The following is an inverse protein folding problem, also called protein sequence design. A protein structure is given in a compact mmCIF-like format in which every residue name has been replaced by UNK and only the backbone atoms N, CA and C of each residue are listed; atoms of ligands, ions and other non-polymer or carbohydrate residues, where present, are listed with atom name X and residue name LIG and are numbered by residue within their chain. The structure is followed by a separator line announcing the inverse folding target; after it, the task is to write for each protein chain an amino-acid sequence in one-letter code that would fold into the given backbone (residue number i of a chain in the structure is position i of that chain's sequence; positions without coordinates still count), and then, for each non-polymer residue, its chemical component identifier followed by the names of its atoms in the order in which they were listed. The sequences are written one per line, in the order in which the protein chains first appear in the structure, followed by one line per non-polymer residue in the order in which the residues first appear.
data_IF_143482279128
#
_entry.id   IF_143482279128
#
_cell.length_a   1.000
_cell.length_b   1.000
_cell.length_c   1.000
_cell.angle_alpha   90.00
_cell.angle_beta   90.00
_cell.angle_gamma   90.00
#
_symmetry.space_group_name_H-M   'P 1'
#
loop_
_entity.id
_entity.type
_entity.pdbx_description
1 polymer ?
#
# COMPACT_ATOMS: atom_id res chain seq x y z
N UNK A 1 4.33 7.47 -17.90
CA UNK A 1 3.78 6.55 -18.01
C UNK A 1 3.85 5.81 -19.94
N UNK A 2 4.62 4.73 -19.35
CA UNK A 2 5.69 4.27 -20.64
C UNK A 2 4.56 3.63 -21.60
N UNK A 3 3.53 4.15 -22.17
CA UNK A 3 2.79 3.77 -23.32
C UNK A 3 3.35 2.59 -24.36
N UNK A 4 4.81 2.41 -24.54
CA UNK A 4 5.36 1.81 -25.07
C UNK A 4 5.09 -0.18 -24.85
N UNK A 5 4.85 0.00 -23.71
CA UNK A 5 4.75 -1.57 -23.09
C UNK A 5 3.31 -1.99 -22.40
N UNK A 6 2.48 -1.20 -23.09
CA UNK A 6 1.18 -1.28 -23.14
C UNK A 6 0.20 -1.18 -24.33
N UNK A 7 -1.07 -2.25 -24.62
CA UNK A 7 -1.47 -1.83 -25.99
C UNK A 7 -2.46 -0.97 -25.78
N UNK A 8 -2.94 -0.93 -24.55
CA UNK A 8 -3.79 0.41 -24.06
C UNK A 8 -3.43 1.11 -22.81
N UNK A 9 -3.22 2.07 -22.83
CA UNK A 9 -2.85 2.96 -21.37
C UNK A 9 -3.62 4.44 -21.37
N UNK A 10 -4.60 4.54 -21.20
CA UNK A 10 -5.60 5.53 -20.50
C UNK A 10 -6.81 4.98 -19.45
N UNK A 11 -7.78 6.08 -18.94
CA UNK A 11 -8.77 6.07 -17.97
C UNK A 11 -9.74 5.44 -18.46
N UNK A 12 -9.91 4.80 -20.08
CA UNK A 12 -10.62 4.08 -20.51
C UNK A 12 -10.08 2.91 -21.35
N UNK A 13 -8.80 2.64 -21.05
CA UNK A 13 -8.28 0.99 -21.12
C UNK A 13 -8.89 0.26 -20.27
N UNK A 14 -9.50 -1.37 -20.65
CA UNK A 14 -9.81 -2.13 -19.96
C UNK A 14 -9.77 -3.54 -20.78
N UNK A 15 -9.57 -4.62 -19.61
CA UNK A 15 -9.69 -6.02 -20.31
C UNK A 15 -11.15 -6.12 -21.39
N UNK A 16 -11.79 -5.35 -21.45
CA UNK A 16 -12.84 -5.48 -22.33
C UNK A 16 -12.71 -4.28 -23.49
N UNK A 17 -11.53 -4.09 -23.41
CA UNK A 17 -11.38 -3.57 -25.02
C UNK A 17 -11.90 -3.93 -26.21
N UNK A 18 -12.74 -3.10 -27.36
CA UNK A 18 -13.07 -3.76 -28.30
C UNK A 18 -11.62 -4.69 -29.11
N UNK A 19 -10.41 -3.74 -29.18
CA UNK A 19 -9.20 -4.94 -29.76
C UNK A 19 -9.24 -6.06 -29.44
N UNK A 20 -9.35 -6.66 -27.88
CA UNK A 20 -9.28 -7.46 -27.87
C UNK A 20 -9.94 -8.79 -28.72
N UNK A 21 -9.54 -9.88 -29.06
CA UNK A 21 -9.58 -11.06 -29.68
C UNK A 21 -10.47 -11.73 -28.75
N UNK A 22 -11.32 -12.84 -29.96
CA UNK A 22 -12.18 -13.28 -28.58
C UNK A 22 -10.97 -14.51 -27.85
N UNK A 23 -11.22 -14.45 -27.07
CA UNK A 23 -10.53 -15.78 -26.00
C UNK A 23 -9.23 -15.55 -26.02
N UNK A 24 -8.51 -14.36 -25.78
CA UNK A 24 -7.32 -13.70 -25.99
C UNK A 24 -7.16 -13.62 -24.28
N UNK A 25 -6.14 -13.53 -24.32
CA UNK A 25 -6.00 -13.51 -22.74
C UNK A 25 -5.51 -11.57 -22.70
N UNK A 26 -5.47 -11.64 -21.32
CA UNK A 26 -5.14 -10.15 -20.86
C UNK A 26 -4.38 -10.06 -19.32
N UNK A 27 -3.41 -9.17 -19.46
CA UNK A 27 -3.00 -8.77 -18.05
C UNK A 27 -3.27 -7.02 -18.10
N UNK A 28 -4.02 -6.48 -17.08
CA UNK A 28 -4.75 -5.35 -16.60
C UNK A 28 -4.02 -5.02 -15.78
N UNK A 29 -4.20 -3.75 -15.56
CA UNK A 29 -3.72 -2.92 -14.71
C UNK A 29 -4.69 -1.65 -13.69
N UNK A 30 -5.14 -1.59 -12.75
CA UNK A 30 -6.40 -0.66 -12.38
C UNK A 30 -5.60 -0.04 -11.48
N UNK A 31 -5.67 1.55 -11.46
CA UNK A 31 -4.94 1.92 -10.49
C UNK A 31 -6.19 2.88 -9.63
N UNK A 32 -5.89 3.43 -8.56
CA UNK A 32 -7.28 4.58 -7.72
C UNK A 32 -6.22 5.23 -6.86
N UNK A 33 -6.81 6.37 -6.89
CA UNK A 33 -6.24 7.45 -5.82
C UNK A 33 -7.28 7.76 -4.64
N UNK A 34 -7.97 6.81 -4.84
CA UNK A 34 -9.04 7.01 -3.65
C UNK A 34 -8.87 7.27 -2.09
N UNK A 35 -7.29 6.65 -1.43
CA UNK A 35 -7.14 6.17 -0.46
C UNK A 35 -6.03 7.18 -0.51
N UNK A 36 -5.36 8.28 -1.71
CA UNK A 36 -4.57 9.45 -1.36
C UNK A 36 -4.66 10.07 -0.67
N UNK A 37 -3.58 10.93 -0.31
CA UNK A 37 -3.49 12.14 0.83
C UNK A 37 -4.40 13.27 0.44
N UNK A 38 -4.69 13.40 -0.62
CA UNK A 38 -5.25 14.71 -0.78
C UNK A 38 -6.58 14.44 -0.47
N UNK A 39 -7.56 13.56 -0.93
CA UNK A 39 -8.61 12.90 -0.17
C UNK A 39 -8.95 13.37 1.51
N UNK A 40 -7.82 12.48 2.00
CA UNK A 40 -7.96 12.63 3.53
C UNK A 40 -7.55 14.27 3.93
N UNK A 41 -6.98 15.18 3.51
CA UNK A 41 -6.34 16.16 3.92
C UNK A 41 -7.63 17.01 3.53
N UNK A 42 -8.11 16.87 2.68
CA UNK A 42 -9.17 18.04 2.14
C UNK A 42 -10.59 17.63 3.05
N UNK A 43 -10.27 16.48 3.71
CA UNK A 43 -11.90 15.69 4.03
C UNK A 43 -12.34 16.60 5.75
N UNK A 44 -11.52 17.48 6.16
CA UNK A 44 -12.08 18.53 7.70
C UNK A 44 -12.46 20.09 6.97
N UNK A 45 -12.02 20.39 5.79
CA UNK A 45 -12.17 21.74 5.06
C UNK A 45 -13.57 22.17 3.71
N UNK A 46 -13.76 20.67 3.52
CA UNK A 46 -14.87 20.63 2.67
C UNK A 46 -16.27 20.03 3.24
N UNK A 47 -16.32 20.01 4.40
CA UNK A 47 -17.15 19.21 5.08
C UNK A 47 -17.98 18.19 4.63
N UNK A 48 -17.10 17.32 4.11
CA UNK A 48 -16.98 16.19 3.74
C UNK A 48 -16.94 14.99 4.60
N UNK A 49 -17.23 15.48 5.82
CA UNK A 49 -17.36 14.48 7.09
C UNK A 49 -18.81 14.47 7.88
N UNK A 50 -19.49 14.21 6.46
CA UNK A 50 -20.66 13.20 7.24
C UNK A 50 -20.31 11.99 7.99
N UNK A 51 -20.18 12.36 9.47
CA UNK A 51 -19.92 11.46 10.43
C UNK A 51 -20.93 10.36 10.54
N UNK A 52 -22.44 9.78 9.36
CA UNK A 52 -23.12 10.11 9.42
C UNK A 52 -22.92 7.93 8.98
N UNK A 53 -21.32 7.96 8.34
CA UNK A 53 -20.98 6.42 7.49
C UNK A 53 -20.69 5.59 8.89
N UNK A 54 -21.97 4.51 8.74
CA UNK A 54 -22.05 3.42 9.90
C UNK A 54 -20.14 2.62 10.03
N UNK A 55 -19.91 3.49 11.33
CA UNK A 55 -18.92 2.16 11.75
C UNK A 55 -17.63 2.92 11.97
N UNK A 56 -17.58 3.96 11.55
CA UNK A 56 -15.84 5.23 11.87
C UNK A 56 -15.95 5.95 11.93
N UNK A 57 -16.52 6.28 13.32
CA UNK A 57 -16.46 7.55 14.45
C UNK A 57 -15.40 7.91 14.79
N UNK A 58 -14.93 8.67 15.13
CA UNK A 58 -12.88 8.93 15.19
C UNK A 58 -13.14 9.01 16.81
N UNK A 59 -14.16 9.09 17.66
CA UNK A 59 -14.11 8.96 19.23
C UNK A 59 -13.69 7.79 19.30
N UNK A 60 -14.16 6.84 18.55
CA UNK A 60 -14.37 5.53 18.68
C UNK A 60 -12.83 4.87 18.55
N UNK A 61 -11.72 5.34 17.73
CA UNK A 61 -11.36 4.56 17.14
C UNK A 61 -9.79 4.26 18.19
N UNK A 62 -9.35 2.77 17.74
CA UNK A 62 -8.01 2.54 18.88
C UNK A 62 -7.13 3.12 17.67
N UNK A 63 -6.14 4.58 18.31
CA UNK A 63 -5.42 4.84 17.92
C UNK A 63 -4.13 3.96 18.38
N UNK A 64 -2.95 4.02 17.23
CA UNK A 64 -1.40 3.10 17.51
C UNK A 64 -1.02 3.92 18.64
N UNK A 65 0.12 3.62 20.08
CA UNK A 65 0.58 4.15 21.15
C UNK A 65 0.96 4.92 20.24
N UNK A 66 1.79 4.67 19.44
CA UNK A 66 3.16 5.94 18.59
C UNK A 66 2.73 6.85 18.30
N UNK A 67 1.63 7.49 18.42
CA UNK A 67 0.51 8.76 18.12
C UNK A 67 -0.03 9.42 18.87
N UNK A 68 -0.04 10.55 18.96
CA UNK A 68 -1.15 11.49 20.01
C UNK A 68 -2.30 11.26 19.84
N UNK A 69 -2.89 11.54 21.10
CA UNK A 69 -4.57 11.16 20.76
C UNK A 69 -5.09 12.28 20.42
N UNK A 70 -5.19 13.20 19.66
CA UNK A 70 -5.59 14.53 19.27
C UNK A 70 -7.24 14.39 18.37
N UNK A 71 -7.79 15.19 18.42
CA UNK A 71 -9.12 15.19 17.87
C UNK A 71 -8.87 15.34 15.75
N UNK A 72 -7.39 15.73 15.68
CA UNK A 72 -6.85 15.73 13.80
C UNK A 72 -6.21 14.51 14.16
N UNK A 73 -6.07 14.07 14.85
CA UNK A 73 -4.91 12.39 14.75
C UNK A 73 -6.50 11.36 14.35
N UNK A 74 -7.55 11.62 15.26
CA UNK A 74 -8.57 10.64 15.34
C UNK A 74 -9.70 10.50 13.77
N UNK A 75 -9.74 12.02 13.44
CA UNK A 75 -10.15 11.91 12.64
C UNK A 75 -9.39 12.39 10.92
N UNK A 76 -8.16 12.07 10.82
CA UNK A 76 -7.12 11.24 9.90
C UNK A 76 -7.32 10.32 9.78
N UNK A 77 -7.31 9.53 10.75
CA UNK A 77 -7.37 8.29 10.96
C UNK A 77 -8.51 7.15 10.29
N UNK A 78 -10.18 8.33 10.57
CA UNK A 78 -11.33 7.73 10.33
C UNK A 78 -11.37 8.27 8.88
N UNK A 79 -10.44 9.49 8.47
CA UNK A 79 -10.79 9.65 6.88
C UNK A 79 -9.63 8.52 6.20
N UNK A 80 -9.31 8.15 6.74
CA UNK A 80 -8.42 7.18 6.09
C UNK A 80 -8.81 6.15 5.68
N UNK A 81 -9.55 4.94 7.24
CA UNK A 81 -10.34 4.39 6.99
C UNK A 81 -11.95 4.54 6.13
N UNK A 82 -12.37 5.14 6.26
CA UNK A 82 -13.18 5.45 5.02
C UNK A 82 -12.61 5.20 3.78
N UNK A 83 -11.79 5.90 3.28
CA UNK A 83 -10.99 5.70 2.01
C UNK A 83 -10.53 4.62 1.67
N UNK A 84 -10.46 3.76 2.65
CA UNK A 84 -10.48 2.07 2.37
C UNK A 84 -11.46 0.93 1.94
N UNK A 85 -12.65 1.98 2.70
CA UNK A 85 -14.02 1.01 2.43
C UNK A 85 -14.99 2.01 1.11
N UNK A 86 -13.90 3.11 0.33
CA UNK A 86 -14.79 3.41 -1.25
C UNK A 86 -13.64 2.44 -1.96
N UNK A 87 -12.17 2.35 -0.99
CA UNK A 87 -11.64 1.19 -2.35
C UNK A 87 -11.94 -0.14 -2.55
N UNK A 88 -12.34 -0.31 -1.35
CA UNK A 88 -12.92 -1.98 -1.30
C UNK A 88 -14.37 -2.01 -2.09
N UNK A 89 -15.26 -0.74 -2.11
CA UNK A 89 -16.27 -0.86 -2.76
C UNK A 89 -15.93 -0.36 -4.46
N UNK A 90 -15.09 0.09 -4.72
CA UNK A 90 -14.38 0.57 -6.21
C UNK A 90 -13.71 -1.08 -6.63
N UNK A 91 -13.34 -2.01 -5.98
CA UNK A 91 -12.67 -3.35 -6.08
C UNK A 91 -14.05 -4.07 -6.51
N UNK A 92 -14.69 -4.02 -5.76
CA UNK A 92 -16.62 -4.79 -6.25
C UNK A 92 -17.10 -4.37 -7.14
N UNK A 93 -16.94 -3.43 -7.74
CA UNK A 93 -17.57 -3.23 -8.97
C UNK A 93 -17.02 -3.90 -10.20
N UNK A 94 -15.50 -4.40 -10.04
CA UNK A 94 -14.83 -4.99 -11.04
C UNK A 94 -14.78 -6.41 -10.83
N UNK A 95 -15.08 -6.91 -9.80
CA UNK A 95 -15.24 -8.18 -9.63
C UNK A 95 -16.85 -8.27 -10.14
N UNK A 96 -17.78 -7.89 -9.37
CA UNK A 96 -19.15 -8.07 -10.49
C UNK A 96 -18.91 -7.78 -11.73
N UNK A 97 -18.38 -7.23 -12.58
CA UNK A 97 -18.39 -6.95 -14.09
C UNK A 97 -17.58 -7.86 -14.47
N UNK A 98 -16.63 -8.45 -13.50
CA UNK A 98 -15.77 -10.05 -13.94
C UNK A 98 -16.50 -10.83 -14.32
N UNK A 99 -17.47 -11.41 -13.40
CA UNK A 99 -18.65 -12.13 -12.95
C UNK A 99 -19.98 -12.30 -14.02
N UNK A 100 -20.46 -10.71 -14.68
CA UNK A 100 -21.27 -10.57 -15.60
C UNK A 100 -20.43 -10.81 -17.29
N UNK A 101 -19.24 -10.80 -16.89
CA UNK A 101 -18.62 -11.66 -18.28
C UNK A 101 -18.17 -13.02 -18.30
N UNK A 102 -18.60 -13.44 -17.24
CA UNK A 102 -17.81 -15.25 -17.32
C UNK A 102 -16.34 -14.77 -17.46
N UNK A 103 -15.75 -13.89 -16.62
CA UNK A 103 -14.63 -14.24 -16.67
C UNK A 103 -13.72 -14.61 -15.57
N UNK A 104 -14.54 -14.53 -14.46
CA UNK A 104 -14.14 -14.44 -13.10
C UNK A 104 -13.34 -16.00 -12.73
N UNK A 105 -14.11 -16.87 -13.38
CA UNK A 105 -13.26 -18.40 -13.26
C UNK A 105 -12.20 -18.30 -14.04
N UNK A 106 -11.65 -17.83 -14.67
CA UNK A 106 -10.56 -17.50 -15.63
C UNK A 106 -9.62 -16.45 -15.32
N UNK A 107 -9.84 -15.51 -14.20
CA UNK A 107 -8.90 -14.24 -13.66
C UNK A 107 -8.27 -14.66 -12.74
N UNK A 108 -6.96 -14.71 -12.21
CA UNK A 108 -6.33 -14.33 -11.13
C UNK A 108 -5.65 -13.28 -11.16
N UNK A 109 -6.50 -12.83 -9.58
CA UNK A 109 -6.63 -11.09 -9.12
C UNK A 109 -5.59 -10.90 -8.19
N UNK A 110 -4.37 -10.13 -8.84
CA UNK A 110 -3.74 -9.52 -7.66
C UNK A 110 -4.42 -7.72 -6.81
N UNK A 111 -5.00 -8.07 -5.85
CA UNK A 111 -5.27 -6.28 -5.19
C UNK A 111 -4.29 -6.05 -3.96
N UNK A 112 -3.50 -4.76 -3.88
CA UNK A 112 -2.34 -4.58 -3.41
C UNK A 112 -2.59 -3.32 -3.18
N UNK A 113 -2.02 -2.56 -2.39
CA UNK A 113 -1.54 -1.06 -2.06
C UNK A 113 -0.28 -0.47 -2.50
N UNK A 114 0.32 0.38 -2.99
CA UNK A 114 1.84 0.89 -3.41
C UNK A 114 2.49 1.29 -2.19
N UNK A 115 2.26 1.83 -0.92
CA UNK A 115 2.58 2.25 0.14
C UNK A 115 1.62 1.92 1.61
N UNK A 116 2.13 2.31 2.59
CA UNK A 116 1.38 2.11 3.71
C UNK A 116 0.96 3.56 3.71
N UNK A 117 -0.21 4.19 4.62
CA UNK A 117 -1.31 4.92 4.75
C UNK A 117 -0.64 6.52 5.00
N UNK A 118 -1.04 7.34 4.63
CA UNK A 118 -0.76 8.75 4.16
C UNK A 118 -1.43 9.51 5.59
N UNK A 119 -0.92 8.79 6.49
CA UNK A 119 -1.17 8.97 8.64
C UNK A 119 0.22 8.78 9.44
N UNK A 120 0.41 9.92 10.17
CA UNK A 120 1.78 9.80 11.13
C UNK A 120 2.64 8.45 10.57
N UNK A 121 3.70 8.22 10.73
CA UNK A 121 4.76 7.64 10.54
C UNK A 121 4.35 6.29 9.09
N UNK A 122 3.98 6.58 8.43
CA UNK A 122 3.11 5.72 7.16
C UNK A 122 4.00 6.05 6.15
N UNK A 123 3.34 6.93 5.16
CA UNK A 123 4.13 6.62 3.77
C UNK A 123 5.15 7.46 4.13
N UNK A 124 6.18 6.85 2.93
CA UNK A 124 7.90 7.43 3.24
C UNK A 124 8.12 7.28 4.47
N UNK A 125 8.04 6.53 5.00
CA UNK A 125 9.08 5.87 6.52
C UNK A 125 8.99 4.08 6.18
N UNK A 126 10.35 3.73 6.90
CA UNK A 126 10.87 2.57 6.25
C UNK A 126 9.75 2.12 8.19
N UNK A 127 9.28 2.25 8.58
CA UNK A 127 8.09 1.44 9.79
C UNK A 127 7.45 0.38 8.74
N UNK A 128 6.72 -0.37 9.42
CA UNK A 128 5.68 -1.46 9.03
C UNK A 128 4.15 -0.65 8.56
N UNK A 129 4.11 0.22 9.58
CA UNK A 129 2.89 1.33 8.58
C UNK A 129 3.16 2.05 7.73
N UNK A 130 4.34 1.98 6.89
CA UNK A 130 4.75 3.06 5.79
C UNK A 130 4.65 1.62 4.65
N UNK A 131 5.81 0.14 5.18
CA UNK A 131 5.83 -1.06 4.23
C UNK A 131 5.01 -1.99 3.86
N UNK A 132 4.70 -2.26 5.28
CA UNK A 132 3.45 -3.10 5.55
C UNK A 132 2.48 -3.22 4.76
N UNK A 133 2.18 -3.00 3.45
CA UNK A 133 0.59 -3.22 2.96
C UNK A 133 0.16 -4.31 2.49
N UNK A 134 -1.56 -4.42 2.17
CA UNK A 134 -1.95 -5.91 2.24
C UNK A 134 -1.51 -6.20 0.67
N UNK A 135 -1.67 -7.19 0.17
CA UNK A 135 -1.62 -7.93 -0.90
C UNK A 135 -2.30 -9.40 -0.74
N UNK A 136 -3.60 -8.83 -1.31
CA UNK A 136 -4.18 -10.24 -1.55
C UNK A 136 -4.66 -10.83 -3.12
N UNK A 137 -3.74 -12.48 -2.84
CA UNK A 137 -4.33 -12.91 -4.56
C UNK A 137 -5.02 -13.90 -4.76
N UNK A 138 -5.83 -13.87 -5.50
CA UNK A 138 -7.08 -14.66 -5.58
C UNK A 138 -6.85 -15.49 -7.00
N UNK A 139 -7.17 -16.92 -6.50
CA UNK A 139 -7.10 -17.66 -7.85
C UNK A 139 -8.68 -18.68 -7.66
N UNK A 140 -9.04 -18.42 -9.12
CA UNK A 140 -10.15 -19.15 -8.89
C UNK A 140 -10.01 -20.20 -9.10
N UNK A 141 -10.66 -21.88 -9.19
CA UNK A 141 -10.56 -23.06 -8.90
C UNK A 141 -9.54 -23.59 -10.10
N UNK A 142 -10.03 -23.12 -11.56
CA UNK A 142 -8.99 -23.60 -12.53
C UNK A 142 -7.67 -23.90 -12.37
N UNK A 143 -7.44 -22.38 -11.75
CA UNK A 143 -5.81 -21.92 -11.99
C UNK A 143 -5.19 -22.02 -9.97
N UNK A 144 -5.93 -22.86 -9.24
CA UNK A 144 -5.84 -23.31 -8.10
C UNK A 144 -4.21 -24.10 -7.68
N UNK A 145 -4.15 -24.64 -8.90
CA UNK A 145 -2.48 -25.69 -9.24
C UNK A 145 -1.40 -25.27 -9.19
N UNK A 146 -1.73 -23.55 -9.17
CA UNK A 146 -0.58 -22.83 -9.67
C UNK A 146 0.22 -22.14 -8.20
N UNK A 147 -1.09 -22.37 -7.46
CA UNK A 147 -0.78 -22.05 -5.70
C UNK A 147 -0.47 -23.50 -4.83
N UNK A 148 0.54 -23.21 -3.96
CA UNK A 148 0.28 -24.77 -2.94
C UNK A 148 -0.34 -24.13 -1.61
N UNK A 149 -1.26 -23.64 -1.90
CA UNK A 149 -2.16 -22.94 -0.86
C UNK A 149 -3.74 -23.15 -1.07
N UNK A 150 -4.73 -23.67 -0.54
CA UNK A 150 -5.64 -23.46 -0.87
C UNK A 150 -7.06 -22.07 -0.34
N UNK A 151 -6.33 -21.89 0.51
CA UNK A 151 -6.69 -20.37 0.86
C UNK A 151 -6.33 -20.29 2.55
N UNK A 152 -6.09 -18.58 3.03
CA UNK A 152 -5.53 -17.91 4.17
C UNK A 152 -4.13 -17.14 3.82
N UNK A 153 -3.49 -17.08 5.47
CA UNK A 153 -2.46 -16.18 5.76
C UNK A 153 -1.91 -16.48 5.54
N UNK A 154 -0.76 -16.12 4.28
CA UNK A 154 0.71 -16.37 4.03
C UNK A 154 1.53 -15.60 4.97
N UNK A 155 2.88 -15.78 5.70
CA UNK A 155 3.42 -14.93 6.48
C UNK A 155 5.12 -14.68 5.92
N UNK A 156 4.96 -15.21 4.74
CA UNK A 156 6.62 -15.10 4.16
C UNK A 156 6.74 -13.56 3.91
N UNK A 157 7.73 -13.02 3.96
CA UNK A 157 8.37 -11.94 3.36
C UNK A 157 8.29 -12.09 2.27
N UNK A 158 7.40 -11.20 1.31
CA UNK A 158 7.11 -10.41 -0.45
C UNK A 158 7.72 -9.15 -0.62
N UNK A 159 8.01 -9.09 -1.85
CA UNK A 159 8.58 -7.66 -2.00
C UNK A 159 7.74 -7.30 -3.36
N UNK A 160 7.59 -6.01 -3.53
CA UNK A 160 7.24 -5.90 -5.11
C UNK A 160 8.08 -6.13 -6.35
N UNK A 161 9.41 -6.34 -6.17
CA UNK A 161 10.37 -6.62 -6.67
C UNK A 161 9.39 -7.88 -7.37
N UNK A 162 8.91 -8.83 -6.57
CA UNK A 162 8.29 -10.29 -6.95
C UNK A 162 7.39 -10.05 -8.42
N UNK A 163 6.63 -8.96 -8.20
CA UNK A 163 5.14 -9.37 -8.60
C UNK A 163 5.61 -9.26 -10.58
N UNK A 164 6.63 -8.63 -11.06
CA UNK A 164 6.71 -8.86 -12.10
C UNK A 164 7.12 -10.46 -12.81
N UNK A 165 8.17 -10.81 -11.87
CA UNK A 165 8.56 -11.98 -12.09
C UNK A 165 7.45 -13.21 -11.70
N UNK A 166 6.75 -12.96 -10.76
CA UNK A 166 5.34 -14.05 -10.87
C UNK A 166 4.23 -13.74 -11.79
N UNK A 167 4.24 -12.61 -12.59
CA UNK A 167 2.98 -12.61 -13.61
C UNK A 167 3.63 -13.13 -14.48
N UNK A 168 4.80 -12.79 -14.80
CA UNK A 168 5.61 -13.82 -15.59
C UNK A 168 5.73 -15.51 -15.74
N UNK A 169 6.03 -15.80 -14.66
CA UNK A 169 5.66 -17.37 -14.31
C UNK A 169 4.35 -18.01 -14.32
N UNK A 170 3.66 -17.19 -13.80
CA UNK A 170 1.91 -17.22 -13.92
C UNK A 170 1.78 -18.11 -15.88
N UNK A 171 1.96 -16.50 -16.04
CA UNK A 171 2.08 -16.54 -17.91
C UNK A 171 3.04 -18.28 -18.25
N UNK A 172 3.70 -18.75 -17.92
CA UNK A 172 4.38 -19.99 -18.34
C UNK A 172 5.85 -19.21 -18.90
N UNK A 173 6.13 -17.69 -19.27
CA UNK A 173 7.08 -17.49 -19.51
C UNK A 173 8.38 -17.11 -17.93
N UNK A 174 9.37 -17.57 -18.57
CA UNK A 174 10.33 -17.46 -17.49
C UNK A 174 11.06 -16.39 -17.45
N UNK A 175 11.23 -16.23 -16.08
CA UNK A 175 11.49 -14.61 -15.57
C UNK A 175 13.53 -14.40 -16.14
N UNK A 176 13.58 -13.14 -16.85
CA UNK A 176 15.00 -12.71 -17.09
C UNK A 176 15.54 -12.68 -16.08
N UNK A 177 17.17 -13.49 -16.27
CA UNK A 177 17.92 -13.35 -15.18
C UNK A 177 18.48 -12.14 -14.54
N UNK A 178 18.19 -11.04 -15.02
CA UNK A 178 17.83 -9.39 -14.39
C UNK A 178 17.45 -9.31 -13.42
N UNK A 179 15.78 -9.75 -13.75
CA UNK A 179 14.86 -9.22 -12.50
C UNK A 179 15.35 -9.68 -11.46
N UNK A 180 15.53 -8.89 -10.03
CA UNK A 180 15.96 -9.28 -9.01
C UNK A 180 15.21 -10.11 -7.83
N UNK A 181 13.77 -9.73 -8.36
CA UNK A 181 12.52 -10.62 -7.72
C UNK A 181 12.59 -11.80 -7.58
N UNK A 182 11.87 -12.48 -7.16
CA UNK A 182 11.45 -14.18 -7.34
C UNK A 182 9.92 -14.21 -7.34
N UNK A 183 9.78 -14.84 -8.37
CA UNK A 183 8.45 -15.50 -8.78
C UNK A 183 7.63 -16.46 -7.45
N UNK A 184 6.32 -15.66 -6.85
CA UNK A 184 5.90 -16.76 -5.51
C UNK A 184 4.87 -17.41 -6.15
N UNK A 185 4.58 -17.58 -7.60
CA UNK A 185 3.60 -18.81 -8.17
C UNK A 185 3.91 -18.92 -9.19
N UNK A 186 3.46 -19.80 -10.12
CA UNK A 186 3.31 -20.45 -11.04
C UNK A 186 4.26 -21.28 -11.67
N UNK A 187 4.82 -21.49 -12.92
CA UNK A 187 5.33 -22.41 -13.55
C UNK A 187 7.08 -22.71 -12.81
N UNK A 188 7.78 -21.28 -12.61
CA UNK A 188 9.32 -21.37 -12.31
C UNK A 188 8.95 -20.21 -11.05
N UNK A 189 8.02 -20.37 -10.05
CA UNK A 189 8.07 -20.08 -8.50
C UNK A 189 8.94 -20.86 -7.78
N UNK A 190 9.45 -19.55 -6.92
CA UNK A 190 10.59 -19.64 -6.13
C UNK A 190 10.29 -20.76 -5.03
N UNK A 191 11.57 -21.71 -4.69
CA UNK A 191 11.11 -22.44 -3.74
C UNK A 191 11.62 -22.31 -2.22
N UNK A 192 12.27 -21.22 -2.22
CA UNK A 192 13.28 -20.92 -1.36
C UNK A 192 12.16 -19.90 -0.81
N UNK A 193 12.20 -19.83 0.63
CA UNK A 193 11.75 -18.66 1.45
C UNK A 193 12.70 -17.46 1.86
N UNK A 194 12.04 -16.70 1.18
CA UNK A 194 13.13 -15.31 2.12
C UNK A 194 13.52 -15.28 3.49
N UNK A 195 14.75 -15.05 3.66
CA UNK A 195 14.87 -15.22 5.10
C UNK A 195 14.62 -13.65 5.37
N UNK A 196 15.24 -12.57 4.95
CA UNK A 196 15.41 -11.36 4.96
C UNK A 196 15.10 -10.44 4.02
N UNK A 197 14.04 -9.03 4.48
CA UNK A 197 13.84 -7.90 3.35
C UNK A 197 14.67 -6.75 3.63
N UNK A 198 15.42 -6.48 2.96
CA UNK A 198 15.71 -5.23 2.83
C UNK A 198 14.72 -3.88 2.25
N UNK A 199 14.66 -2.89 2.83
CA UNK A 199 14.52 -1.61 2.34
C UNK A 199 15.02 -0.54 2.53
N UNK A 200 15.06 0.57 1.53
CA UNK A 200 15.81 2.02 1.28
C UNK A 200 14.56 2.95 1.00
N UNK A 201 15.38 4.44 1.92
CA UNK A 201 14.73 5.77 1.44
C UNK A 201 16.18 6.54 1.20
N UNK A 202 15.81 7.21 0.39
CA UNK A 202 16.85 7.94 -0.37
C UNK A 202 16.62 9.71 0.09
N UNK A 203 15.37 9.81 -0.52
CA UNK A 203 14.69 11.32 0.22
C UNK A 203 13.61 10.91 0.44
N UNK A 204 12.63 12.03 0.93
CA UNK A 204 11.14 11.90 1.50
C UNK A 204 10.83 13.10 1.03
N UNK A 205 10.12 13.48 -0.21
CA UNK A 205 9.59 14.35 -0.57
C UNK A 205 10.68 16.04 -0.70
N UNK A 206 11.70 15.76 -1.39
CA UNK A 206 12.82 16.88 -1.46
C UNK A 206 13.43 17.41 -0.43
N UNK A 207 13.45 16.32 0.73
CA UNK A 207 14.59 16.19 2.05
C UNK A 207 15.41 14.93 1.83
N UNK A 208 16.46 15.19 1.89
CA UNK A 208 17.66 14.04 1.76
C UNK A 208 17.99 13.11 3.05
N UNK A 209 17.58 11.85 3.16
CA UNK A 209 17.27 11.06 4.45
C UNK A 209 17.18 10.05 4.03
N UNK A 210 18.86 9.35 3.83
CA UNK A 210 19.32 8.16 3.59
C UNK A 210 18.94 7.46 4.66
N UNK A 211 17.65 6.34 5.00
CA UNK A 211 17.70 5.38 6.05
C UNK A 211 17.61 3.81 5.00
N UNK A 212 18.24 3.53 5.65
CA UNK A 212 18.16 1.69 5.73
C UNK A 212 17.21 0.55 6.61
N UNK A 213 16.99 -0.08 6.28
CA UNK A 213 15.98 -1.06 6.99
C UNK A 213 16.33 -2.53 6.65
N UNK A 214 16.31 -3.72 7.33
CA UNK A 214 16.19 -4.97 7.33
C UNK A 214 15.28 -5.85 8.36
N UNK A 215 14.52 -7.04 8.07
CA UNK A 215 13.98 -7.12 8.43
C UNK A 215 13.51 -8.66 8.08
N UNK A 216 13.67 -9.75 8.90
CA UNK A 216 13.88 -11.17 9.69
C UNK A 216 12.05 -11.50 9.00
N UNK A 217 10.99 -10.59 9.52
CA UNK A 217 9.36 -10.87 9.47
C UNK A 217 9.26 -10.91 10.97
N UNK A 218 10.21 -11.10 12.05
CA UNK A 218 9.83 -10.82 13.43
C UNK A 218 10.63 -9.44 13.70
N UNK A 219 11.64 -8.82 13.80
CA UNK A 219 12.53 -7.93 13.94
C UNK A 219 12.74 -7.17 12.70
N UNK A 220 12.37 -5.83 12.71
CA UNK A 220 12.87 -4.76 11.67
C UNK A 220 14.09 -4.07 12.46
N UNK A 221 15.33 -3.40 12.09
CA UNK A 221 16.58 -2.85 12.28
C UNK A 221 16.10 -1.74 11.19
N UNK A 222 16.08 -0.22 11.57
CA UNK A 222 16.51 0.74 11.20
C UNK A 222 17.24 1.56 11.04
N UNK A 223 18.15 2.34 10.38
CA UNK A 223 19.44 2.47 10.62
C UNK A 223 19.40 4.13 9.46
N UNK A 224 19.28 4.94 10.13
CA UNK A 224 19.82 6.32 9.48
C UNK A 224 21.14 6.73 8.99
N UNK A 225 21.67 7.09 8.05
CA UNK A 225 22.89 7.83 7.97
C UNK A 225 22.77 9.39 8.10
N UNK A 226 21.98 9.94 8.98
CA UNK A 226 22.24 11.31 8.99
C UNK A 226 21.44 11.56 10.40
N UNK A 227 21.90 11.03 12.04
CA UNK A 227 21.28 10.61 13.06
C UNK A 227 20.92 11.82 14.22
N UNK A 228 21.94 13.00 13.58
CA UNK A 228 21.80 14.23 13.92
C UNK A 228 20.74 14.55 13.19
N UNK A 229 19.83 14.65 12.64
CA UNK A 229 18.56 15.17 12.09
C UNK A 229 17.12 14.64 12.70
N UNK A 230 16.48 15.17 12.93
CA UNK A 230 15.39 14.62 13.38
C UNK A 230 14.49 13.67 12.31
N UNK A 231 13.71 12.29 12.83
CA UNK A 231 13.65 11.63 11.95
C UNK A 231 12.53 11.92 11.21
N UNK A 232 11.43 12.59 11.31
CA UNK A 232 10.36 12.75 11.45
C UNK A 232 10.59 14.28 10.39
N UNK A 233 11.30 14.57 9.36
CA UNK A 233 11.36 15.90 8.30
C UNK A 233 10.23 16.75 8.48
N UNK A 234 9.82 17.98 8.56
CA UNK A 234 8.89 18.51 8.34
C UNK A 234 8.89 19.07 6.79
N UNK A 235 8.02 18.45 5.94
CA UNK A 235 8.09 18.49 4.76
C UNK A 235 6.37 18.76 4.35
N UNK A 236 6.20 20.31 3.50
CA UNK A 236 5.06 20.87 3.23
C UNK A 236 3.89 19.89 2.71
N UNK A 237 4.29 18.55 2.43
CA UNK A 237 3.11 17.97 2.01
C UNK A 237 2.59 16.52 2.76
N UNK A 238 2.94 16.43 3.99
CA UNK A 238 3.06 15.59 5.30
C UNK A 238 2.32 16.58 5.98
N UNK A 239 3.01 18.04 5.96
CA UNK A 239 2.49 18.74 7.18
C UNK A 239 1.42 19.67 6.66
N UNK A 240 0.74 19.15 5.22
CA UNK A 240 -0.92 19.43 4.72
C UNK A 240 -1.38 18.92 5.41
N UNK A 241 -1.15 17.72 6.35
CA UNK A 241 -2.13 16.55 7.38
C UNK A 241 -2.75 17.59 8.50
N UNK A 242 -3.90 17.50 9.20
CA UNK A 242 -4.24 18.14 10.21
C UNK A 242 -3.75 17.30 11.26
N UNK A 243 -3.59 16.01 11.24
CA UNK A 243 -2.41 15.12 12.18
C UNK A 243 -1.49 16.02 12.37
N UNK A 244 -0.46 15.88 11.31
CA UNK A 244 0.65 16.06 11.74
C UNK A 244 0.99 17.74 12.18
N UNK A 245 0.55 18.82 11.88
CA UNK A 245 0.04 19.99 12.27
C UNK A 245 -0.33 20.11 13.42
N UNK A 246 -1.13 19.23 14.15
CA UNK A 246 -1.71 19.33 15.60
C UNK A 246 -0.11 18.68 16.28
N UNK A 247 -0.01 17.85 15.71
CA UNK A 247 1.15 16.94 16.57
C UNK A 247 2.14 17.85 17.18
N UNK A 248 2.50 18.38 15.71
CA UNK A 248 3.80 19.39 15.48
C UNK A 248 3.65 20.76 16.51
N UNK A 249 2.36 21.04 16.45
CA UNK A 249 2.16 21.86 17.78
C UNK A 249 2.40 21.56 18.94
N UNK A 250 2.10 20.61 19.27
CA UNK A 250 1.75 19.69 20.90
C UNK A 250 3.29 19.72 21.14
N UNK A 251 4.32 19.59 19.88
CA UNK A 251 5.98 19.79 19.91
C UNK A 251 6.16 20.79 20.71
N UNK A 252 5.64 22.00 19.88
CA UNK A 252 6.54 22.69 19.84
C UNK A 252 5.98 23.88 21.16
N UNK A 253 4.60 23.42 21.63
CA UNK A 253 4.60 23.70 23.16
C UNK A 253 4.96 22.67 24.20
N UNK A 254 5.87 21.48 24.20
CA UNK A 254 6.58 21.20 25.42
C UNK A 254 5.62 19.98 26.06
N UNK A 255 4.63 19.93 25.37
CA UNK A 255 3.81 19.00 25.48
C UNK A 255 3.94 17.40 24.83
N UNK A 256 4.72 16.94 23.91
CA UNK A 256 5.50 16.18 23.55
C UNK A 256 5.86 15.31 24.58
N UNK A 257 5.46 14.88 26.07
CA UNK A 257 5.74 14.00 26.73
C UNK A 257 6.05 12.67 26.95
N UNK A 258 4.69 11.86 25.79
CA UNK A 258 5.22 10.50 26.11
C UNK A 258 6.24 9.84 25.43
N UNK A 259 6.56 8.95 25.65
CA UNK A 259 7.84 8.55 25.09
C UNK A 259 7.89 7.57 23.77
N UNK A 260 7.05 7.43 23.48
CA UNK A 260 6.49 6.48 21.95
C UNK A 260 6.13 8.16 21.34
N UNK A 261 5.72 9.05 21.64
CA UNK A 261 5.88 9.98 20.69
C UNK A 261 6.71 10.61 20.50
N UNK A 262 7.71 10.67 21.29
CA UNK A 262 9.29 11.38 21.67
C UNK A 262 9.84 11.26 20.14
N UNK A 263 10.29 9.46 20.09
CA UNK A 263 10.77 8.66 18.93
C UNK A 263 10.39 9.10 17.46
N UNK A 264 9.52 9.84 17.29
CA UNK A 264 8.90 10.78 15.85
C UNK A 264 9.68 11.80 15.30
N UNK A 265 10.07 12.64 16.55
CA UNK A 265 10.64 14.14 16.22
C UNK A 265 11.56 14.12 17.04
N UNK A 266 12.21 13.55 17.95
CA UNK A 266 13.74 13.60 18.65
C UNK A 266 14.64 12.21 18.22
#
# INVERSE_FOLDING_TARGET
DNKICWDECSNKASYNSPKRKKNQPFFAVFNTVTSHMGRIRTFHTDGRRDYTREGIYPALLSLPAYVPDLPEVRSDYAGHLEAVQDVDTWLGFFLKDLKEKGLDENTIIFFFSDHGGCIPRGKGYLYESGLKVPLIVYFPPKWQHLTKQASGKEYSLVNFTDLGPTVLSLAGVKPPKQMQGKALYGKFANKEKRQMQFALAANQLHHFMPVRAVTDGRFKYIRSYIPYRQFALRNYYQWGMPSNKAWDKLVLEGHNTNPNWKLTFE
#
